data_IF_039540521251
#
_entry.id   IF_039540521251
#
_cell.length_a   1.000
_cell.length_b   1.000
_cell.length_c   1.000
_cell.angle_alpha   90.00
_cell.angle_beta   90.00
_cell.angle_gamma   90.00
#
_symmetry.space_group_name_H-M   'P 1'
#
loop_
_entity.id
_entity.type
_entity.pdbx_description
1 polymer ?
#
# COMPACT_ATOMS: atom_id res chain seq x y z
N UNK A 1 -27.36 7.47 46.33
CA UNK A 1 -26.18 8.51 45.77
C UNK A 1 -24.89 7.57 45.18
N UNK A 2 -24.48 7.47 46.39
CA UNK A 2 -22.80 6.87 46.93
C UNK A 2 -22.23 6.09 45.53
N UNK A 3 -23.28 4.96 45.31
CA UNK A 3 -23.32 3.92 43.57
C UNK A 3 -23.32 4.35 42.69
N UNK A 4 -24.26 5.67 42.26
CA UNK A 4 -24.37 6.06 40.93
C UNK A 4 -22.73 6.86 40.79
N UNK A 5 -22.48 7.41 41.87
CA UNK A 5 -21.41 8.10 41.25
C UNK A 5 -20.32 6.68 41.54
N UNK A 6 -20.10 5.80 41.72
CA UNK A 6 -18.97 5.20 41.51
C UNK A 6 -18.57 4.39 40.26
N UNK A 7 -19.98 4.13 39.71
CA UNK A 7 -20.54 3.87 37.96
C UNK A 7 -19.61 4.92 36.78
N UNK A 8 -19.84 6.07 37.54
CA UNK A 8 -19.61 7.19 36.88
C UNK A 8 -18.29 7.10 36.52
N UNK A 9 -17.53 7.10 37.40
CA UNK A 9 -16.05 7.32 38.00
C UNK A 9 -15.26 6.31 37.20
N UNK A 10 -16.08 5.03 37.46
CA UNK A 10 -15.75 3.54 36.42
C UNK A 10 -15.68 4.14 35.03
N UNK A 11 -16.83 4.64 34.17
CA UNK A 11 -16.65 4.84 33.43
C UNK A 11 -16.31 5.74 32.79
N UNK A 12 -16.20 6.85 33.30
CA UNK A 12 -15.21 8.27 32.62
C UNK A 12 -13.37 7.39 32.72
N UNK A 13 -12.97 6.83 33.49
CA UNK A 13 -11.29 6.10 33.75
C UNK A 13 -11.38 4.89 31.96
N UNK A 14 -12.47 4.33 32.02
CA UNK A 14 -12.80 3.19 31.01
C UNK A 14 -12.60 4.18 29.68
N UNK A 15 -13.58 4.86 29.52
CA UNK A 15 -13.41 5.98 28.10
C UNK A 15 -12.36 6.49 28.23
N UNK A 16 -11.48 7.15 29.17
CA UNK A 16 -10.09 7.87 29.03
C UNK A 16 -8.78 7.23 28.47
N UNK A 17 -8.70 5.56 29.09
CA UNK A 17 -8.34 4.07 28.90
C UNK A 17 -8.37 4.27 27.26
N UNK A 18 -9.58 3.88 26.53
CA UNK A 18 -10.04 3.34 25.74
C UNK A 18 -9.46 4.72 24.68
N UNK A 19 -9.55 6.05 24.54
CA UNK A 19 -8.91 6.80 23.94
C UNK A 19 -8.01 6.87 24.34
N UNK A 20 -7.37 6.84 25.01
CA UNK A 20 -5.71 6.90 24.99
C UNK A 20 -4.87 5.74 24.25
N UNK A 21 -5.53 4.49 23.86
CA UNK A 21 -4.65 3.17 23.15
C UNK A 21 -5.46 3.84 22.11
N UNK A 22 -6.45 4.99 21.39
CA UNK A 22 -6.49 4.91 20.18
C UNK A 22 -5.64 5.98 19.78
N UNK A 23 -5.07 6.83 20.72
CA UNK A 23 -4.45 7.83 20.76
C UNK A 23 -3.54 7.32 20.73
N UNK A 24 -2.63 6.33 21.19
CA UNK A 24 -1.43 5.99 21.13
C UNK A 24 -1.14 4.97 19.72
N UNK A 25 -1.96 4.35 19.72
CA UNK A 25 -1.94 3.62 18.45
C UNK A 25 -1.73 4.45 17.19
N UNK A 26 -2.93 5.83 17.19
CA UNK A 26 -2.45 6.53 15.99
C UNK A 26 -0.98 7.23 16.05
N UNK A 27 -0.45 7.67 17.28
CA UNK A 27 1.10 8.13 17.19
C UNK A 27 1.97 6.98 17.13
N UNK A 28 1.61 5.68 17.19
CA UNK A 28 2.89 4.75 16.40
C UNK A 28 2.98 4.85 14.95
N UNK A 29 1.31 4.96 14.42
CA UNK A 29 1.44 4.65 13.19
C UNK A 29 2.32 5.49 12.39
N UNK A 30 3.05 5.19 11.99
CA UNK A 30 4.08 5.86 10.52
C UNK A 30 3.64 5.41 9.54
N UNK A 31 3.34 6.29 8.88
CA UNK A 31 3.18 5.80 7.37
C UNK A 31 4.66 5.44 6.93
N UNK A 32 5.33 4.32 5.89
CA UNK A 32 6.18 4.17 5.46
C UNK A 32 6.84 5.76 4.43
N UNK A 33 8.16 5.91 4.49
CA UNK A 33 8.65 7.22 4.16
C UNK A 33 8.99 6.65 2.45
N UNK A 34 8.50 7.49 2.09
CA UNK A 34 8.60 7.93 0.41
C UNK A 34 9.66 8.77 0.09
N UNK A 35 10.33 8.47 -1.16
CA UNK A 35 11.46 9.15 -1.32
C UNK A 35 10.61 9.92 -2.66
N UNK A 36 11.55 11.44 -2.42
CA UNK A 36 11.17 12.17 -3.26
C UNK A 36 11.22 11.94 -4.96
N UNK A 37 12.27 11.03 -4.99
CA UNK A 37 12.78 10.44 -6.55
C UNK A 37 13.20 9.01 -6.35
N UNK A 38 12.75 8.60 -7.14
CA UNK A 38 13.80 7.16 -7.43
C UNK A 38 14.32 6.92 -8.44
N UNK A 39 15.34 6.46 -9.58
CA UNK A 39 15.76 6.16 -10.62
C UNK A 39 15.81 4.80 -11.29
N UNK A 40 16.10 4.63 -12.25
CA UNK A 40 16.46 3.24 -12.80
C UNK A 40 15.54 2.28 -12.64
N UNK A 41 14.33 2.80 -12.38
CA UNK A 41 13.36 1.40 -12.13
C UNK A 41 13.00 0.72 -13.36
N UNK A 42 12.64 -0.77 -12.90
CA UNK A 42 12.10 -1.50 -14.08
C UNK A 42 10.59 -1.79 -13.66
N UNK A 43 9.57 -2.26 -14.78
CA UNK A 43 8.47 -2.51 -14.57
C UNK A 43 8.12 -3.72 -15.37
N UNK A 44 7.90 -4.89 -15.24
CA UNK A 44 7.30 -6.03 -15.72
C UNK A 44 5.82 -6.49 -15.29
N UNK A 45 4.99 -6.65 -16.41
CA UNK A 45 3.81 -6.93 -16.11
C UNK A 45 3.32 -7.95 -17.14
N UNK A 46 2.86 -9.34 -16.56
CA UNK A 46 2.98 -10.69 -17.10
C UNK A 46 1.48 -10.39 -16.86
N UNK A 47 0.57 -10.89 -18.27
CA UNK A 47 -0.54 -10.96 -18.25
C UNK A 47 -1.29 -12.34 -18.41
N UNK A 48 0.12 -13.43 -18.35
CA UNK A 48 -0.12 -14.75 -18.04
C UNK A 48 -0.99 -15.48 -19.17
N UNK A 49 -0.39 -14.55 -20.61
CA UNK A 49 -1.22 -15.45 -21.54
C UNK A 49 -0.33 -15.47 -22.81
N UNK A 50 1.03 -15.13 -22.10
CA UNK A 50 2.51 -15.20 -22.91
C UNK A 50 2.98 -13.76 -23.64
N UNK A 51 2.14 -13.10 -23.18
CA UNK A 51 2.38 -11.18 -22.94
C UNK A 51 2.90 -10.83 -21.93
N UNK A 52 4.01 -10.16 -22.21
CA UNK A 52 4.89 -9.62 -20.82
C UNK A 52 5.14 -8.02 -21.11
N UNK A 53 4.32 -7.07 -20.99
CA UNK A 53 4.83 -5.35 -21.07
C UNK A 53 6.02 -5.11 -20.24
N UNK A 54 7.17 -4.68 -20.71
CA UNK A 54 8.19 -4.36 -19.98
C UNK A 54 8.50 -2.66 -20.29
N UNK A 55 9.17 -2.11 -19.16
CA UNK A 55 9.26 -0.95 -18.93
C UNK A 55 10.98 -1.08 -18.31
N UNK A 56 11.77 -0.37 -18.39
CA UNK A 56 13.25 -0.66 -18.10
C UNK A 56 13.42 1.04 -17.66
N UNK A 57 14.69 1.52 -16.90
CA UNK A 57 15.18 3.17 -16.67
C UNK A 57 14.35 3.90 -16.86
N UNK A 58 13.35 3.82 -15.84
CA UNK A 58 12.66 4.80 -15.45
C UNK A 58 12.29 5.71 -14.23
N UNK A 59 12.27 6.88 -13.95
CA UNK A 59 12.15 7.46 -12.62
C UNK A 59 10.74 7.87 -12.22
N UNK A 60 10.59 7.47 -10.90
CA UNK A 60 9.30 8.04 -10.24
C UNK A 60 9.50 9.11 -9.18
N UNK A 61 9.22 10.28 -9.19
CA UNK A 61 9.46 11.44 -8.82
C UNK A 61 8.10 12.29 -8.28
N UNK A 62 7.99 12.98 -7.88
CA UNK A 62 7.07 13.89 -6.89
C UNK A 62 6.62 13.24 -5.50
N UNK A 63 7.57 12.46 -4.85
CA UNK A 63 6.99 11.40 -3.94
C UNK A 63 6.08 10.37 -4.27
N UNK A 64 5.57 10.25 -5.63
CA UNK A 64 5.34 9.45 -6.41
C UNK A 64 5.76 7.76 -6.20
N UNK A 65 6.15 6.90 -5.62
CA UNK A 65 7.75 6.24 -5.73
C UNK A 65 7.32 5.12 -4.69
N UNK A 66 6.07 4.68 -5.12
CA UNK A 66 5.62 3.42 -4.28
C UNK A 66 5.57 2.37 -5.83
N UNK A 67 5.43 0.96 -5.23
CA UNK A 67 4.84 0.18 -6.33
C UNK A 67 3.63 0.11 -6.84
N UNK A 68 2.90 0.54 -6.57
CA UNK A 68 1.98 1.22 -6.88
C UNK A 68 1.79 2.32 -8.06
N UNK A 69 2.59 3.20 -7.59
CA UNK A 69 2.70 4.36 -8.56
C UNK A 69 3.91 4.00 -9.96
N UNK A 70 4.66 2.63 -10.19
CA UNK A 70 5.41 2.56 -10.89
C UNK A 70 4.20 1.52 -11.49
N UNK A 71 3.62 0.73 -11.33
CA UNK A 71 2.52 0.54 -12.50
C UNK A 71 1.52 1.50 -13.17
N UNK A 72 1.03 2.30 -12.45
CA UNK A 72 0.01 3.77 -12.51
C UNK A 72 0.92 4.52 -13.83
N UNK A 73 2.22 4.05 -13.61
CA UNK A 73 2.88 5.27 -14.56
C UNK A 73 2.49 4.82 -15.87
N UNK A 74 2.55 3.30 -16.22
CA UNK A 74 2.47 3.02 -17.60
C UNK A 74 1.52 2.61 -17.90
N UNK A 75 0.58 2.08 -16.72
CA UNK A 75 -0.48 0.79 -17.34
C UNK A 75 -2.30 1.91 -16.85
N UNK A 76 -3.17 1.41 -17.18
CA UNK A 76 -4.28 1.94 -16.45
C UNK A 76 -5.37 0.97 -15.62
N UNK A 77 -5.00 1.24 -14.38
CA UNK A 77 -5.33 0.09 -13.38
C UNK A 77 -6.57 0.85 -12.68
N UNK A 78 -7.38 -0.16 -12.70
CA UNK A 78 -8.85 -0.21 -11.81
C UNK A 78 -8.41 -1.01 -10.67
N UNK A 79 -9.09 -0.37 -9.52
CA UNK A 79 -8.82 -1.09 -7.94
C UNK A 79 -9.99 -0.44 -7.40
N UNK A 80 -9.80 -1.60 -5.96
CA UNK A 80 -10.67 -1.25 -5.09
C UNK A 80 -10.28 -1.12 -3.75
N UNK A 81 -10.49 0.30 -3.20
CA UNK A 81 -10.19 0.50 -1.62
C UNK A 81 -10.76 0.25 -0.42
N UNK A 82 -9.94 -0.45 0.26
CA UNK A 82 -10.69 -1.30 1.25
C UNK A 82 -9.78 -0.75 2.47
N UNK A 83 -10.38 -0.96 3.55
CA UNK A 83 -9.66 -0.93 5.24
C UNK A 83 -8.44 -2.04 5.15
N UNK A 84 -7.85 -3.20 4.24
CA UNK A 84 -6.71 -3.75 3.92
C UNK A 84 -5.99 -2.97 3.41
N UNK A 85 -6.60 -2.03 2.55
CA UNK A 85 -5.29 -1.52 1.63
C UNK A 85 -6.36 -1.60 0.33
N UNK A 86 -5.31 -1.13 -0.87
CA UNK A 86 -5.98 -0.77 -2.58
C UNK A 86 -5.51 -2.32 -2.94
N UNK A 87 -6.71 -2.73 -3.78
CA UNK A 87 -6.42 -4.35 -4.50
C UNK A 87 -6.51 -3.70 -6.24
N UNK A 88 -5.76 -3.89 -6.26
CA UNK A 88 -5.96 -3.76 -8.04
C UNK A 88 -6.68 -5.25 -8.76
N UNK A 89 -7.69 -4.84 -9.76
CA UNK A 89 -8.62 -6.16 -9.86
C UNK A 89 -8.52 -5.39 -11.53
N UNK A 90 -7.93 -4.76 -12.45
CA UNK A 90 -7.67 -4.48 -13.70
C UNK A 90 -6.55 -3.95 -13.80
N UNK A 91 -5.33 -3.73 -15.10
CA UNK A 91 -4.40 -3.93 -15.86
C UNK A 91 -4.40 -3.65 -17.19
N UNK A 92 -4.75 -2.74 -18.32
CA UNK A 92 -4.98 -2.40 -19.39
C UNK A 92 -6.27 -3.63 -20.21
N UNK A 93 -7.74 -3.22 -19.66
CA UNK A 93 -8.37 -4.05 -19.51
C UNK A 93 -8.55 -5.57 -19.15
N UNK A 94 -7.32 -5.90 -18.34
CA UNK A 94 -7.44 -7.46 -18.18
C UNK A 94 -8.18 -7.46 -17.02
N UNK A 95 -9.53 -7.82 -16.55
CA UNK A 95 -9.68 -8.22 -15.13
C UNK A 95 -8.97 -9.09 -14.47
N UNK A 96 -9.30 -9.12 -12.98
CA UNK A 96 -8.86 -10.42 -12.29
C UNK A 96 -7.70 -10.30 -11.21
N UNK A 97 -7.37 -11.51 -11.05
CA UNK A 97 -6.64 -11.55 -9.48
C UNK A 97 -4.83 -10.51 -10.03
N UNK A 98 -4.23 -9.80 -9.31
CA UNK A 98 -3.02 -9.51 -9.72
C UNK A 98 -2.42 -9.55 -8.59
N UNK A 99 -0.81 -10.19 -8.34
CA UNK A 99 0.26 -10.31 -7.26
C UNK A 99 1.15 -9.11 -8.03
N UNK A 100 1.62 -8.78 -7.09
CA UNK A 100 3.20 -7.67 -7.12
C UNK A 100 4.21 -8.26 -6.60
N UNK A 101 5.40 -8.27 -6.87
CA UNK A 101 6.75 -8.69 -6.48
C UNK A 101 7.73 -7.13 -6.61
N UNK A 102 8.75 -7.44 -5.93
CA UNK A 102 10.24 -6.49 -5.94
C UNK A 102 11.08 -7.41 -5.61
N UNK A 103 11.90 -7.10 -6.79
CA UNK A 103 13.26 -8.20 -6.81
C UNK A 103 13.08 -9.32 -6.75
N UNK A 104 11.89 -10.02 -7.36
CA UNK A 104 11.32 -11.37 -7.21
C UNK A 104 10.48 -11.57 -5.75
N UNK A 105 10.66 -10.83 -5.15
CA UNK A 105 9.87 -10.91 -3.81
C UNK A 105 8.55 -10.70 -3.53
N UNK A 106 7.47 -11.49 -2.79
CA UNK A 106 6.34 -10.77 -2.08
C UNK A 106 6.84 -9.97 -1.33
N UNK A 107 6.03 -9.01 -1.12
CA UNK A 107 6.09 -8.07 0.04
C UNK A 107 5.13 -8.46 1.13
N UNK A 108 4.95 -8.20 2.22
CA UNK A 108 3.95 -8.39 3.28
C UNK A 108 2.89 -6.84 3.32
N UNK A 109 3.47 -5.71 2.58
CA UNK A 109 3.19 -4.73 2.48
C UNK A 109 1.70 -4.68 1.16
N UNK A 110 1.33 -4.07 0.97
CA UNK A 110 0.33 -3.55 0.02
C UNK A 110 1.34 -2.68 -1.40
N UNK A 111 1.03 -2.54 -2.27
CA UNK A 111 1.78 -1.65 -3.11
C UNK A 111 1.63 -0.23 -3.46
N UNK A 112 0.40 -0.21 -2.46
CA UNK A 112 0.24 1.50 -2.69
C UNK A 112 0.82 2.08 -1.60
N UNK A 113 1.73 1.34 -0.46
CA UNK A 113 2.92 1.95 0.83
C UNK A 113 3.91 0.89 0.23
N UNK A 114 4.40 0.55 -0.15
CA UNK A 114 5.82 -0.02 -0.34
C UNK A 114 6.37 0.98 -1.21
N UNK A 115 7.42 1.76 -0.52
CA UNK A 115 8.24 2.51 -1.15
C UNK A 115 8.90 1.74 -1.82
N UNK A 116 9.67 2.05 -3.16
CA UNK A 116 10.69 1.60 -3.83
C UNK A 116 12.08 2.31 -3.58
N UNK A 117 12.94 1.82 -4.36
CA UNK A 117 14.43 2.10 -4.08
C UNK A 117 14.80 2.10 -5.57
N UNK A 118 16.14 3.19 -6.06
CA UNK A 118 16.74 3.54 -6.87
C UNK A 118 16.87 1.97 -7.89
N UNK A 119 16.55 1.43 -8.42
CA UNK A 119 17.04 0.43 -9.30
C UNK A 119 16.26 -0.87 -8.96
N UNK A 120 14.90 -0.36 -8.01
CA UNK A 120 14.30 -1.90 -8.02
C UNK A 120 13.55 -2.24 -9.24
N UNK A 121 13.73 -3.65 -9.03
CA UNK A 121 12.32 -4.03 -10.04
C UNK A 121 11.25 -4.39 -9.48
N UNK A 122 10.12 -4.48 -10.27
CA UNK A 122 8.59 -4.43 -10.08
C UNK A 122 8.04 -5.57 -10.54
N UNK A 123 7.65 -5.97 -10.40
CA UNK A 123 7.09 -7.09 -11.11
C UNK A 123 5.29 -7.50 -10.95
N UNK A 124 4.82 -7.21 -11.83
CA UNK A 124 2.80 -7.48 -11.83
C UNK A 124 2.47 -8.60 -12.79
N UNK A 125 1.99 -9.88 -11.48
CA UNK A 125 1.46 -11.09 -12.28
C UNK A 125 0.12 -11.42 -12.45
N UNK A 126 -0.98 -11.91 -13.61
CA UNK A 126 -2.04 -12.13 -13.75
C UNK A 126 -2.08 -13.68 -13.00
N UNK A 127 -3.07 -13.45 -12.25
CA UNK A 127 -3.37 -15.05 -11.57
C UNK A 127 -4.67 -15.87 -12.03
#
# INVERSE_FOLDING_TARGET
MRKKVKFILIALVGISAFISLIIFNSLLYKKPETLESVEDISLFVDYNNGTIKTRTNFTLDNGKTTALDALAKWCIIKYVVSPRGILVTEIDGLGGGWIYMVGGFSPNSGAAVYPLESGDLVTWKHI
#
